data_IF_597086956386
#
_entry.id   IF_597086956386
#
_cell.length_a   1.000
_cell.length_b   1.000
_cell.length_c   1.000
_cell.angle_alpha   90.00
_cell.angle_beta   90.00
_cell.angle_gamma   90.00
#
_symmetry.space_group_name_H-M   'P 1'
#
loop_
_entity.id
_entity.type
_entity.pdbx_description
1 polymer ?
#
# COMPACT_ATOMS: atom_id res chain seq x y z
N UNK A 1 -41.73 -45.75 1.88
CA UNK A 1 -40.50 -45.56 2.39
C UNK A 1 -40.27 -44.11 1.81
N UNK A 2 -40.24 -42.99 1.87
CA UNK A 2 -40.47 -41.70 0.92
C UNK A 2 -39.68 -41.22 1.75
N UNK A 3 -38.43 -40.89 0.78
CA UNK A 3 -37.27 -39.96 1.36
C UNK A 3 -38.04 -38.25 1.22
N UNK A 4 -38.10 -37.50 2.13
CA UNK A 4 -37.86 -36.17 1.69
C UNK A 4 -37.12 -35.80 1.21
N UNK A 5 -36.71 -34.70 0.47
CA UNK A 5 -36.29 -33.58 -0.22
C UNK A 5 -36.02 -32.53 0.68
N UNK A 6 -34.33 -32.41 0.95
CA UNK A 6 -34.49 -31.18 1.92
C UNK A 6 -34.35 -30.11 1.03
N UNK A 7 -35.21 -29.04 1.39
CA UNK A 7 -35.28 -27.45 0.82
C UNK A 7 -33.99 -27.08 0.87
N UNK A 8 -33.13 -26.45 0.18
CA UNK A 8 -31.83 -25.11 0.13
C UNK A 8 -33.21 -24.24 0.41
N UNK A 9 -32.51 -23.50 1.77
CA UNK A 9 -33.09 -22.97 2.45
C UNK A 9 -33.45 -21.33 1.87
N UNK A 10 -33.73 -20.84 1.24
CA UNK A 10 -34.09 -19.41 0.47
C UNK A 10 -33.64 -18.02 2.01
N UNK A 11 -33.56 -18.49 3.39
CA UNK A 11 -33.00 -17.96 4.16
C UNK A 11 -31.70 -17.47 4.11
N UNK A 12 -30.89 -18.54 3.61
CA UNK A 12 -28.98 -18.34 3.50
C UNK A 12 -29.11 -17.59 1.87
N UNK A 13 -29.63 -17.71 0.65
CA UNK A 13 -29.39 -16.84 -0.25
C UNK A 13 -29.70 -15.28 0.28
N UNK A 14 -30.76 -14.80 1.41
CA UNK A 14 -31.28 -13.85 1.63
C UNK A 14 -30.05 -13.28 2.76
N UNK A 15 -29.31 -13.93 3.51
CA UNK A 15 -28.97 -13.70 4.46
C UNK A 15 -27.16 -13.71 4.07
N UNK A 16 -26.81 -14.30 2.56
CA UNK A 16 -25.84 -13.84 1.67
C UNK A 16 -25.79 -12.29 1.13
N UNK A 17 -27.12 -12.19 0.31
CA UNK A 17 -27.44 -10.99 -0.24
C UNK A 17 -27.04 -9.94 0.61
N UNK A 18 -27.97 -9.93 2.15
CA UNK A 18 -27.84 -8.86 3.26
C UNK A 18 -25.87 -8.51 3.91
N UNK A 19 -25.84 -9.69 3.71
CA UNK A 19 -24.10 -9.32 4.33
C UNK A 19 -23.14 -8.79 3.35
N UNK A 20 -23.69 -9.50 1.68
CA UNK A 20 -23.01 -8.48 0.91
C UNK A 20 -23.01 -7.18 0.03
N UNK A 21 -24.56 -7.07 0.20
CA UNK A 21 -25.29 -5.38 0.68
C UNK A 21 -24.61 -5.13 1.77
N UNK A 22 -24.60 -5.50 3.25
CA UNK A 22 -23.56 -4.41 4.23
C UNK A 22 -22.13 -4.28 3.48
N UNK A 23 -21.16 -5.23 3.25
CA UNK A 23 -20.13 -5.36 2.86
C UNK A 23 -19.97 -4.29 1.52
N UNK A 24 -20.59 -3.81 0.91
CA UNK A 24 -20.60 -3.00 -0.29
C UNK A 24 -21.06 -1.94 0.37
N UNK A 25 -22.06 -1.30 0.97
CA UNK A 25 -22.23 -0.22 1.66
C UNK A 25 -21.38 0.31 2.58
N UNK A 26 -20.88 -0.52 3.38
CA UNK A 26 -19.44 0.15 4.00
C UNK A 26 -18.10 -0.16 3.47
N UNK A 27 -17.39 -0.65 2.30
CA UNK A 27 -16.36 -0.28 1.48
C UNK A 27 -17.01 1.00 0.60
N UNK A 28 -18.39 1.28 -0.01
CA UNK A 28 -18.59 2.32 -0.69
C UNK A 28 -18.40 3.83 0.09
N UNK A 29 -18.71 3.42 1.27
CA UNK A 29 -18.29 4.43 2.37
C UNK A 29 -17.11 4.87 2.64
N UNK A 30 -16.09 3.77 3.17
CA UNK A 30 -14.91 3.89 3.23
C UNK A 30 -14.18 4.45 1.81
N UNK A 31 -14.40 4.52 0.55
CA UNK A 31 -14.02 4.66 -0.56
C UNK A 31 -13.74 6.15 -0.78
N UNK A 32 -15.31 7.17 -0.41
CA UNK A 32 -16.09 8.32 -0.28
C UNK A 32 -15.00 8.69 0.51
N UNK A 33 -15.04 8.31 1.75
CA UNK A 33 -13.75 9.46 2.62
C UNK A 33 -13.08 9.21 2.50
N UNK A 34 -12.21 8.11 1.89
CA UNK A 34 -10.58 8.16 1.41
C UNK A 34 -10.84 9.05 0.19
N UNK A 35 -11.72 9.48 -0.78
CA UNK A 35 -11.43 10.45 -2.18
C UNK A 35 -11.71 11.69 -1.61
N UNK A 36 -12.69 11.75 -0.67
CA UNK A 36 -12.27 13.13 -0.10
C UNK A 36 -11.24 13.54 0.37
N UNK A 37 -10.88 12.74 1.48
CA UNK A 37 -9.26 12.87 1.98
C UNK A 37 -8.02 13.29 0.64
N UNK A 38 -7.79 12.61 -0.30
CA UNK A 38 -7.16 12.11 -0.82
C UNK A 38 -7.46 13.89 -1.77
N UNK A 39 -8.55 14.05 -2.40
CA UNK A 39 -8.73 15.65 -3.20
C UNK A 39 -8.15 16.66 -2.12
N UNK A 40 -8.62 16.55 -0.77
CA UNK A 40 -8.75 17.83 0.05
C UNK A 40 -7.22 18.07 0.86
N UNK A 41 -6.66 17.23 1.21
CA UNK A 41 -5.62 16.87 2.09
C UNK A 41 -4.61 16.84 1.39
N UNK A 42 -4.36 16.09 -0.06
CA UNK A 42 -3.40 15.76 -0.71
C UNK A 42 -3.33 16.21 -2.26
N UNK A 43 -3.96 17.28 -2.39
CA UNK A 43 -4.21 17.88 -3.48
C UNK A 43 -5.16 17.15 -5.09
N UNK A 44 -4.92 15.84 -4.57
CA UNK A 44 -5.06 14.79 -5.96
C UNK A 44 -7.10 15.00 -6.30
N UNK A 45 -7.23 16.03 -7.70
CA UNK A 45 -8.32 16.18 -8.32
C UNK A 45 -8.84 15.39 -8.82
N UNK A 46 -8.07 14.52 -9.71
CA UNK A 46 -8.54 13.85 -10.48
C UNK A 46 -9.54 12.64 -10.00
N UNK A 47 -10.82 12.27 -10.25
CA UNK A 47 -11.38 10.92 -9.51
C UNK A 47 -10.78 9.72 -9.65
N UNK A 48 -10.47 9.71 -11.25
CA UNK A 48 -9.84 8.54 -11.87
C UNK A 48 -8.21 8.23 -10.90
N UNK A 49 -7.82 9.22 -10.98
CA UNK A 49 -6.43 9.19 -10.41
C UNK A 49 -6.74 8.33 -8.56
N UNK A 50 -7.79 8.89 -7.89
CA UNK A 50 -7.76 9.08 -6.56
C UNK A 50 -8.75 7.66 -6.51
N UNK A 51 -9.44 7.16 -7.48
CA UNK A 51 -10.01 5.60 -7.76
C UNK A 51 -9.09 4.70 -7.74
N UNK A 52 -8.05 4.88 -8.75
CA UNK A 52 -6.83 3.84 -8.61
C UNK A 52 -6.13 3.99 -7.36
N UNK A 53 -5.58 4.88 -6.71
CA UNK A 53 -5.27 4.83 -5.28
C UNK A 53 -5.62 4.25 -4.52
N UNK A 54 -6.97 4.45 -4.35
CA UNK A 54 -8.28 3.81 -3.47
C UNK A 54 -7.90 1.67 -3.66
N UNK A 55 -8.45 2.21 -4.54
CA UNK A 55 -8.44 0.42 -5.04
C UNK A 55 -7.18 -0.38 -5.34
N UNK A 56 -6.00 0.10 -5.54
CA UNK A 56 -4.47 0.02 -5.46
C UNK A 56 -4.24 -0.24 -3.94
N UNK A 57 -4.49 0.45 -3.06
CA UNK A 57 -4.49 0.43 -1.25
C UNK A 57 -5.02 -0.73 -0.86
N UNK A 58 -6.22 -0.45 -1.70
CA UNK A 58 -7.42 -1.37 -0.41
C UNK A 58 -8.24 -2.45 -0.31
N UNK A 59 -8.02 -2.83 -2.05
CA UNK A 59 -8.66 -4.43 -2.88
C UNK A 59 -7.85 -5.05 -3.06
N UNK A 60 -8.21 -6.32 -2.45
CA UNK A 60 -7.42 -7.52 -2.12
C UNK A 60 -7.43 -7.87 -3.95
N UNK A 61 -8.52 -7.37 -4.73
CA UNK A 61 -8.80 -8.02 -6.41
C UNK A 61 -8.23 -6.67 -7.39
N UNK A 62 -7.51 -5.83 -7.38
CA UNK A 62 -7.62 -4.52 -7.72
C UNK A 62 -6.89 -5.02 -8.72
N UNK A 63 -7.41 -4.72 -9.93
CA UNK A 63 -6.86 -5.34 -11.21
C UNK A 63 -6.08 -4.39 -11.84
N UNK A 64 -5.61 -3.26 -11.11
CA UNK A 64 -3.87 -2.63 -11.02
C UNK A 64 -2.97 -2.83 -10.26
N UNK A 65 -2.76 -4.05 -9.38
CA UNK A 65 -1.92 -4.45 -8.69
C UNK A 65 -1.92 -5.50 -9.26
N UNK A 66 -3.24 -6.66 -9.67
CA UNK A 66 -2.62 -7.55 -10.35
C UNK A 66 -2.41 -7.89 -11.74
N UNK A 67 -0.77 -8.88 -11.56
CA UNK A 67 -0.25 -9.15 -13.10
C UNK A 67 -1.40 -9.70 -13.85
N UNK A 68 -2.13 -9.46 -15.45
CA UNK A 68 -3.06 -10.08 -15.77
C UNK A 68 -2.79 -11.60 -16.02
N UNK A 69 -1.77 -12.10 -16.23
CA UNK A 69 -0.94 -13.57 -16.69
C UNK A 69 -1.24 -14.48 -15.13
N UNK A 70 -1.19 -13.86 -14.40
CA UNK A 70 -1.63 -14.78 -12.49
C UNK A 70 -2.85 -15.22 -12.66
N UNK A 71 -3.72 -15.63 -12.59
CA UNK A 71 -4.89 -15.95 -12.55
C UNK A 71 -5.28 -16.21 -11.13
N UNK A 72 -5.93 -15.80 -10.17
CA UNK A 72 -5.94 -16.05 -8.68
C UNK A 72 -5.04 -15.41 -7.66
N UNK A 73 -3.84 -14.45 -8.38
CA UNK A 73 -3.15 -13.67 -7.63
C UNK A 73 -4.37 -12.66 -6.86
N UNK A 74 -3.86 -12.39 -5.79
CA UNK A 74 -4.57 -11.45 -4.63
C UNK A 74 -3.71 -10.73 -4.66
N UNK A 75 -3.99 -8.88 -4.00
CA UNK A 75 -2.87 -7.73 -3.91
C UNK A 75 -2.74 -8.20 -2.02
N UNK A 76 -1.56 -8.65 -1.81
CA UNK A 76 -0.79 -9.24 -0.70
C UNK A 76 -0.79 -8.23 0.64
N UNK A 77 -0.43 -6.52 0.23
CA UNK A 77 -0.92 -5.71 0.86
C UNK A 77 -1.95 -5.08 1.09
N UNK A 78 -3.06 -5.33 0.57
CA UNK A 78 -4.21 -4.70 0.36
C UNK A 78 -4.72 -4.58 1.84
N UNK A 79 -5.43 -4.00 2.34
CA UNK A 79 -5.52 -3.49 3.80
C UNK A 79 -7.07 -2.66 3.85
N UNK A 80 -7.98 -2.38 4.75
CA UNK A 80 -9.27 -1.21 4.52
C UNK A 80 -8.44 -0.78 5.61
N UNK A 81 -8.49 0.91 5.10
CA UNK A 81 -7.48 1.81 6.27
C UNK A 81 -8.68 3.06 6.08
N UNK A 82 -8.82 3.41 7.72
CA UNK A 82 -9.86 4.70 7.94
C UNK A 82 -8.98 5.93 7.34
N UNK A 83 -9.49 6.87 7.29
CA UNK A 83 -9.05 8.06 6.73
C UNK A 83 -8.14 9.13 7.64
N UNK A 84 -8.34 8.42 9.61
CA UNK A 84 -7.54 8.84 10.39
C UNK A 84 -6.07 7.94 10.28
N UNK A 85 -6.35 6.71 9.83
CA UNK A 85 -5.03 5.97 9.48
C UNK A 85 -4.44 6.67 8.56
N UNK A 86 -4.54 6.67 7.22
CA UNK A 86 -4.09 7.70 6.53
C UNK A 86 -3.60 8.57 6.31
N UNK A 87 -4.07 9.65 7.23
CA UNK A 87 -3.88 10.73 7.66
C UNK A 87 -2.07 10.32 8.70
N UNK A 88 -2.29 9.46 9.61
CA UNK A 88 -1.27 9.15 10.43
C UNK A 88 -0.26 9.03 9.25
N UNK A 89 0.08 8.32 8.62
CA UNK A 89 0.76 7.85 7.13
C UNK A 89 1.19 8.95 6.67
N UNK A 90 0.69 10.19 6.38
CA UNK A 90 0.68 11.16 5.60
C UNK A 90 1.78 12.62 6.62
N UNK A 91 1.34 12.54 7.70
CA UNK A 91 1.70 13.24 9.32
C UNK A 91 3.03 12.62 9.31
N UNK A 92 3.08 11.12 9.75
CA UNK A 92 4.54 10.48 9.52
C UNK A 92 5.33 10.69 8.58
N UNK A 93 4.86 10.85 7.41
CA UNK A 93 6.06 11.04 6.33
C UNK A 93 6.53 12.41 5.94
N UNK A 94 5.85 13.30 6.63
CA UNK A 94 5.93 14.92 6.57
C UNK A 94 6.86 15.08 7.61
N UNK A 95 6.61 14.29 8.65
CA UNK A 95 7.86 14.28 9.90
C UNK A 95 9.32 13.84 9.51
N UNK A 96 8.96 13.08 8.90
CA UNK A 96 10.40 12.72 8.28
C UNK A 96 11.01 13.38 6.95
N UNK A 97 10.48 14.90 6.67
CA UNK A 97 10.68 15.51 5.89
C UNK A 97 10.44 15.81 4.61
N UNK A 98 9.50 14.81 4.36
CA UNK A 98 8.61 14.91 2.71
C UNK A 98 7.67 16.35 2.89
N UNK A 99 7.60 16.99 2.17
CA UNK A 99 6.84 18.12 1.78
C UNK A 99 5.69 17.20 1.21
N UNK A 100 4.63 18.54 1.57
CA UNK A 100 2.94 17.78 0.97
C UNK A 100 2.98 16.82 -0.61
N UNK A 101 3.54 17.84 -1.63
CA UNK A 101 3.92 17.69 -3.04
C UNK A 101 4.71 16.34 -3.13
N UNK A 102 5.39 15.97 -2.46
CA UNK A 102 6.46 14.98 -2.08
C UNK A 102 5.86 13.62 -1.62
N UNK A 103 4.98 13.42 -0.59
CA UNK A 103 4.48 12.54 -0.21
C UNK A 103 2.96 12.35 -1.20
N UNK A 104 2.10 13.52 -2.02
CA UNK A 104 1.12 13.13 -3.48
C UNK A 104 2.26 12.48 -4.05
N UNK A 105 3.22 12.69 -4.60
CA UNK A 105 3.93 11.98 -5.56
C UNK A 105 4.40 10.32 -5.03
N UNK A 106 4.84 10.27 -3.71
CA UNK A 106 4.81 9.37 -3.09
C UNK A 106 3.29 8.27 -3.11
N UNK A 107 2.29 8.71 -2.68
CA UNK A 107 1.11 8.19 -3.07
C UNK A 107 0.55 8.07 -4.38
N UNK A 108 0.76 8.78 -5.41
CA UNK A 108 0.50 8.55 -6.55
C UNK A 108 1.02 7.65 -7.69
N UNK A 109 2.42 7.22 -6.95
CA UNK A 109 3.60 6.47 -7.70
C UNK A 109 3.29 5.20 -6.84
N UNK A 110 3.49 4.88 -5.76
CA UNK A 110 3.39 3.73 -4.97
C UNK A 110 1.62 4.07 -4.15
N UNK A 111 0.65 3.45 -4.06
CA UNK A 111 -0.31 3.93 -3.21
C UNK A 111 -0.65 2.98 -2.19
N UNK A 112 -0.14 1.69 -1.86
CA UNK A 112 0.57 1.00 -1.32
C UNK A 112 0.83 1.86 0.53
N UNK A 113 2.05 2.92 -0.01
CA UNK A 113 2.08 3.97 1.25
C UNK A 113 1.56 4.50 2.13
N UNK A 114 -0.26 4.82 1.45
CA UNK A 114 -1.09 4.80 2.08
C UNK A 114 -1.91 3.82 3.53
N UNK A 115 -1.23 3.21 3.76
CA UNK A 115 -2.03 1.71 4.11
C UNK A 115 -0.80 0.79 5.02
N UNK A 116 0.36 1.36 4.75
CA UNK A 116 1.75 0.72 5.43
C UNK A 116 1.20 1.15 6.73
N UNK A 117 1.44 0.10 7.78
CA UNK A 117 1.75 0.28 9.12
C UNK A 117 3.12 1.22 9.76
N UNK A 118 2.99 1.72 10.29
CA UNK A 118 4.12 3.37 10.60
C UNK A 118 4.96 1.80 11.43
N UNK A 119 4.37 1.21 12.41
CA UNK A 119 5.62 1.18 13.28
C UNK A 119 6.54 -0.23 12.77
N UNK A 120 5.88 -0.87 12.03
CA UNK A 120 6.31 -2.23 11.53
C UNK A 120 6.78 -2.34 10.01
N UNK A 121 6.55 -1.02 9.65
CA UNK A 121 6.92 -1.45 7.82
C UNK A 121 8.10 0.17 7.99
N UNK A 122 7.07 1.05 7.92
CA UNK A 122 7.52 2.57 7.44
C UNK A 122 8.65 3.07 8.34
N UNK A 123 8.81 3.14 9.60
CA UNK A 123 9.91 3.62 10.35
C UNK A 123 10.85 3.07 10.29
N UNK A 124 10.48 1.11 10.43
CA UNK A 124 11.87 0.38 10.20
C UNK A 124 12.80 0.98 9.17
N UNK A 125 11.62 0.87 7.61
CA UNK A 125 12.69 1.03 6.79
C UNK A 125 13.54 2.81 6.89
N UNK A 126 13.02 3.87 7.03
CA UNK A 126 13.31 4.87 7.22
C UNK A 126 14.07 4.87 8.13
N UNK A 127 14.25 4.42 9.35
CA UNK A 127 15.58 4.28 10.29
C UNK A 127 16.61 3.50 9.58
N UNK A 128 16.64 2.42 8.87
CA UNK A 128 17.35 1.76 7.97
C UNK A 128 18.30 2.24 7.11
N UNK A 129 17.35 2.85 5.84
CA UNK A 129 18.07 4.22 5.22
C UNK A 129 18.66 5.11 5.84
N UNK A 130 18.30 5.78 7.02
CA UNK A 130 19.36 6.76 8.14
C UNK A 130 20.97 6.01 7.94
N UNK A 131 20.64 4.30 8.48
CA UNK A 131 21.86 3.60 9.07
C UNK A 131 22.75 3.36 8.37
N UNK A 132 22.07 3.22 6.73
CA UNK A 132 23.38 3.55 5.52
C UNK A 132 23.69 4.79 5.16
N UNK A 133 23.67 5.44 6.11
CA UNK A 133 24.11 7.32 5.27
C UNK A 133 23.53 7.93 4.03
N UNK A 134 22.17 7.20 3.88
CA UNK A 134 21.34 7.95 3.03
C UNK A 134 20.48 9.17 3.52
N UNK A 135 19.64 9.64 2.88
CA UNK A 135 18.64 10.69 3.04
C UNK A 135 17.36 9.78 2.50
N UNK A 136 17.04 9.39 3.70
CA UNK A 136 15.28 8.30 3.56
C UNK A 136 14.41 9.49 2.97
N UNK A 137 14.17 10.92 3.25
CA UNK A 137 13.01 11.12 2.04
C UNK A 137 13.16 11.56 0.88
N UNK A 138 14.63 11.47 0.82
CA UNK A 138 15.03 11.71 -0.91
C UNK A 138 15.30 10.48 -1.82
N UNK A 139 15.24 9.40 -1.01
CA UNK A 139 15.40 8.17 -1.44
C UNK A 139 14.06 7.76 -1.85
N UNK A 140 13.28 7.54 -1.15
CA UNK A 140 11.35 7.58 -0.74
C UNK A 140 10.69 8.14 -2.18
N UNK A 141 11.00 9.37 -2.44
CA UNK A 141 10.58 10.43 -3.05
C UNK A 141 11.39 10.28 -4.89
N UNK A 142 12.34 9.23 -4.90
CA UNK A 142 12.95 8.86 -5.90
C UNK A 142 12.21 7.52 -6.72
N UNK A 143 12.40 6.84 -5.91
CA UNK A 143 11.73 5.54 -5.26
C UNK A 143 10.98 4.91 -4.43
N UNK A 144 9.17 5.66 -5.22
CA UNK A 144 8.63 4.87 -3.70
C UNK A 144 8.23 2.90 -3.51
N UNK A 145 8.15 2.41 -4.58
CA UNK A 145 8.38 1.10 -4.73
C UNK A 145 8.86 0.71 -3.25
N UNK A 146 10.31 1.10 -3.14
CA UNK A 146 10.98 0.92 -2.09
C UNK A 146 10.69 0.52 -0.52
N UNK A 147 9.87 1.25 -0.05
CA UNK A 147 8.79 0.84 1.06
C UNK A 147 7.87 -0.24 0.66
N UNK A 148 7.97 -0.90 -0.84
CA UNK A 148 7.24 -2.26 -0.76
C UNK A 148 7.80 -3.52 -0.13
N UNK A 149 9.58 -3.18 -0.03
CA UNK A 149 10.56 -4.57 0.42
C UNK A 149 10.54 -4.84 1.59
N UNK A 150 10.79 -3.28 2.16
CA UNK A 150 9.99 -3.34 4.17
C UNK A 150 12.11 -3.27 4.53
N UNK A 151 12.36 -3.23 5.33
CA UNK A 151 13.52 -2.62 6.25
C UNK A 151 13.89 -4.76 6.40
N UNK A 152 13.02 -5.24 7.16
CA UNK A 152 13.78 -6.87 7.92
C UNK A 152 13.39 -7.66 6.38
N UNK A 153 11.97 -7.39 6.11
CA UNK A 153 11.59 -8.66 5.15
C UNK A 153 12.88 -8.99 3.51
N UNK A 154 13.05 -7.74 3.23
CA UNK A 154 14.26 -8.14 2.19
C UNK A 154 15.30 -6.97 1.79
N UNK A 155 15.34 -5.51 2.77
CA UNK A 155 16.14 -4.42 2.25
C UNK A 155 17.59 -4.91 2.71
N UNK A 156 17.39 -5.63 4.01
CA UNK A 156 18.29 -5.92 4.81
C UNK A 156 19.54 -6.95 4.33
N UNK A 157 18.87 -7.93 3.34
CA UNK A 157 19.04 -8.89 2.90
C UNK A 157 20.10 -8.49 1.24
N UNK A 158 19.47 -7.59 0.87
CA UNK A 158 19.40 -7.18 -0.85
C UNK A 158 20.55 -6.16 -0.46
N UNK A 159 21.28 -5.45 0.67
CA UNK A 159 22.44 -4.77 1.05
C UNK A 159 23.14 -5.31 1.57
N UNK A 160 22.91 -6.56 2.38
CA UNK A 160 23.85 -7.49 2.65
C UNK A 160 24.43 -8.01 1.67
N UNK A 161 23.97 -8.65 0.72
CA UNK A 161 24.38 -9.32 -0.58
C UNK A 161 25.28 -8.57 -1.10
N UNK A 162 24.83 -7.18 -1.13
CA UNK A 162 25.78 -6.03 -2.47
C UNK A 162 26.93 -5.84 -1.65
N UNK A 163 27.04 -5.78 -0.11
CA UNK A 163 28.38 -5.65 0.48
C UNK A 163 28.95 -6.46 0.71
N UNK A 164 28.85 -7.64 1.11
CA UNK A 164 29.30 -8.62 0.99
C UNK A 164 30.21 -9.64 0.41
N UNK A 165 29.03 -10.02 -0.91
CA UNK A 165 29.28 -11.15 -1.31
C UNK A 165 29.67 -10.21 -3.31
N UNK A 166 28.66 -9.11 -3.32
CA UNK A 166 29.58 -7.72 -4.91
C UNK A 166 31.02 -7.11 -4.49
N UNK A 167 31.09 -6.50 -3.03
CA UNK A 167 32.04 -5.91 -2.74
C UNK A 167 31.63 -4.40 -2.94
N UNK A 168 30.09 -4.23 -3.07
CA UNK A 168 29.73 -2.65 -3.81
C UNK A 168 30.26 -1.69 -2.10
N UNK A 169 30.18 -0.87 -2.76
CA UNK A 169 30.65 0.76 -1.67
C UNK A 169 29.24 1.16 -1.56
N UNK A 170 29.32 1.45 -0.30
CA UNK A 170 27.76 2.34 0.28
C UNK A 170 26.80 3.38 -0.72
N UNK A 171 27.68 3.69 -1.50
CA UNK A 171 27.14 4.98 -2.49
C UNK A 171 26.64 4.46 -3.96
N UNK A 172 27.27 3.09 -4.34
CA UNK A 172 26.84 2.37 -5.55
C UNK A 172 25.39 1.94 -5.29
N UNK A 173 25.37 0.97 -3.99
CA UNK A 173 24.16 0.51 -3.16
C UNK A 173 23.13 1.67 -3.20
N UNK A 174 23.58 2.75 -2.68
CA UNK A 174 22.66 4.09 -2.78
C UNK A 174 21.73 4.18 -3.78
N UNK A 175 22.69 4.32 -5.05
CA UNK A 175 22.58 4.50 -6.27
C UNK A 175 20.98 3.08 -6.93
N UNK A 176 21.82 1.88 -6.43
CA UNK A 176 21.35 0.82 -6.68
C UNK A 176 19.96 0.73 -6.27
N UNK A 177 19.65 1.36 -5.20
CA UNK A 177 18.71 0.81 -4.55
C UNK A 177 17.76 2.20 -4.91
N UNK A 178 18.08 3.89 -5.29
CA UNK A 178 17.25 4.21 -5.90
C UNK A 178 16.93 4.06 -7.17
N UNK A 179 16.99 3.51 -8.13
CA UNK A 179 17.14 3.51 -9.58
C UNK A 179 17.07 2.12 -10.05
N UNK A 180 17.58 0.82 -9.63
CA UNK A 180 17.86 -0.56 -10.56
C UNK A 180 16.88 -1.69 -9.80
N UNK A 181 17.40 -1.73 -8.60
CA UNK A 181 16.25 -2.94 -7.81
C UNK A 181 14.82 -3.35 -7.68
#
# INVERSE_FOLDING_TARGET
MVLRAAGKDDSTATLLREALAGKQGEMEGAYTAGSAFLQSHLGIQSVGERSRILDTAMNPNSLYALRPDRKGAVNGWARKATVEEMRAVVEFLQSQGLTLDQVQKVVSEHPPTLVYDIEQRLRPTFEYLASLGMTPAATVVRRPSLLGLGADASLRRIVGYLQEVDGRSLAEIEELLATTL
#
